data_IF_154743161221
#
_entry.id   IF_154743161221
#
_cell.length_a   1.000
_cell.length_b   1.000
_cell.length_c   1.000
_cell.angle_alpha   90.00
_cell.angle_beta   90.00
_cell.angle_gamma   90.00
#
_symmetry.space_group_name_H-M   'P 1'
#
loop_
_entity.id
_entity.type
_entity.pdbx_description
1 polymer ?
#
# COMPACT_ATOMS: atom_id res chain seq x y z
N UNK A 1 30.97 -31.57 -42.81
CA UNK A 1 30.25 -30.46 -43.06
C UNK A 1 28.77 -30.61 -42.28
N UNK A 2 28.11 -31.86 -41.82
CA UNK A 2 27.29 -32.09 -40.95
C UNK A 2 26.88 -31.67 -39.74
N UNK A 3 27.92 -31.14 -38.71
CA UNK A 3 27.84 -30.77 -37.44
C UNK A 3 27.27 -29.36 -37.16
N UNK A 4 27.43 -28.46 -38.26
CA UNK A 4 27.57 -26.85 -38.04
C UNK A 4 25.48 -27.02 -38.25
N UNK A 5 24.87 -27.66 -39.01
CA UNK A 5 23.54 -27.37 -39.30
C UNK A 5 22.50 -28.07 -38.14
N UNK A 6 23.06 -28.53 -37.34
CA UNK A 6 21.93 -29.15 -36.00
C UNK A 6 22.67 -27.83 -34.66
N UNK A 7 23.27 -27.06 -34.82
CA UNK A 7 23.77 -25.97 -33.82
C UNK A 7 22.45 -24.86 -33.95
N UNK A 8 22.67 -24.37 -35.23
CA UNK A 8 22.14 -23.29 -35.84
C UNK A 8 20.55 -23.59 -35.70
N UNK A 9 20.01 -25.17 -35.66
CA UNK A 9 18.52 -25.45 -35.45
C UNK A 9 17.93 -25.15 -34.13
N UNK A 10 19.12 -25.73 -33.22
CA UNK A 10 18.64 -25.34 -31.89
C UNK A 10 18.72 -24.34 -31.45
N UNK A 11 19.25 -23.07 -31.92
CA UNK A 11 19.43 -22.09 -31.68
C UNK A 11 18.24 -21.14 -31.94
N UNK A 12 17.82 -21.67 -33.44
CA UNK A 12 16.49 -20.89 -33.41
C UNK A 12 15.25 -21.77 -33.17
N UNK A 13 15.01 -23.02 -32.13
CA UNK A 13 14.08 -23.33 -31.76
C UNK A 13 14.13 -22.64 -30.42
N UNK A 14 15.29 -22.64 -29.96
CA UNK A 14 15.42 -22.08 -28.42
C UNK A 14 15.13 -20.09 -28.58
N UNK A 15 15.27 -19.57 -30.09
CA UNK A 15 14.96 -18.10 -30.10
C UNK A 15 13.51 -18.08 -30.49
N UNK A 16 12.63 -19.23 -30.81
CA UNK A 16 11.09 -19.08 -31.08
C UNK A 16 10.85 -19.72 -29.58
N UNK A 17 11.69 -20.60 -28.79
CA UNK A 17 11.00 -20.47 -27.41
C UNK A 17 11.21 -18.73 -26.64
N UNK A 18 12.08 -19.00 -26.46
CA UNK A 18 12.27 -17.09 -26.01
C UNK A 18 11.32 -15.85 -26.41
N UNK A 19 10.95 -16.13 -27.79
CA UNK A 19 10.15 -15.31 -28.85
C UNK A 19 8.84 -15.34 -27.91
N UNK A 20 8.40 -16.12 -27.65
CA UNK A 20 6.89 -17.03 -27.28
C UNK A 20 6.48 -16.98 -25.81
N UNK A 21 7.66 -16.84 -25.06
CA UNK A 21 7.99 -16.39 -23.78
C UNK A 21 7.74 -14.62 -23.23
N UNK A 22 8.61 -13.85 -24.75
CA UNK A 22 8.07 -12.86 -24.59
C UNK A 22 7.64 -11.65 -25.14
N UNK A 23 6.18 -12.91 -25.77
CA UNK A 23 5.08 -12.51 -26.71
C UNK A 23 3.78 -12.15 -25.53
N UNK A 24 4.20 -11.30 -24.65
CA UNK A 24 2.91 -10.38 -23.50
C UNK A 24 1.77 -9.99 -24.51
N UNK A 25 1.89 -9.66 -25.84
CA UNK A 25 0.62 -8.47 -26.21
C UNK A 25 -0.73 -9.63 -26.46
N UNK A 26 -0.63 -10.57 -25.79
CA UNK A 26 -1.79 -11.13 -25.91
C UNK A 26 -2.68 -11.37 -24.21
N UNK A 27 -1.61 -10.81 -23.33
CA UNK A 27 -2.21 -11.40 -21.88
C UNK A 27 -2.59 -10.13 -21.16
N UNK A 28 -2.59 -8.32 -21.77
CA UNK A 28 -3.30 -7.76 -21.47
C UNK A 28 -4.71 -7.56 -21.38
N UNK A 29 -5.19 -8.38 -21.04
CA UNK A 29 -6.80 -8.44 -20.68
C UNK A 29 -7.03 -7.01 -19.69
N UNK A 30 -7.41 -5.62 -20.91
CA UNK A 30 -8.28 -4.70 -20.15
C UNK A 30 -9.33 -5.01 -18.86
N UNK A 31 -10.09 -5.44 -19.58
CA UNK A 31 -10.94 -5.81 -18.89
C UNK A 31 -11.45 -6.44 -17.43
N UNK A 32 -10.62 -7.34 -17.58
CA UNK A 32 -9.96 -8.85 -16.55
C UNK A 32 -8.97 -8.13 -15.52
N UNK A 33 -8.21 -7.49 -15.63
CA UNK A 33 -7.33 -6.08 -14.79
C UNK A 33 -8.33 -5.28 -14.10
N UNK A 34 -9.00 -4.52 -14.62
CA UNK A 34 -10.16 -3.62 -14.41
C UNK A 34 -11.20 -4.25 -13.33
N UNK A 35 -11.25 -5.78 -13.75
CA UNK A 35 -12.38 -6.12 -13.01
C UNK A 35 -11.60 -7.04 -11.55
N UNK A 36 -10.56 -7.07 -11.73
CA UNK A 36 -9.54 -7.97 -10.27
C UNK A 36 -9.24 -6.57 -9.82
N UNK A 37 -9.18 -5.29 -10.14
CA UNK A 37 -9.09 -3.93 -9.08
C UNK A 37 -10.36 -4.10 -8.82
N UNK A 38 -11.34 -3.91 -9.25
CA UNK A 38 -12.48 -3.56 -9.21
C UNK A 38 -13.09 -4.40 -7.68
N UNK A 39 -12.99 -5.77 -7.66
CA UNK A 39 -12.81 -7.12 -6.56
C UNK A 39 -12.69 -6.07 -5.78
N UNK A 40 -10.67 -5.84 -5.75
CA UNK A 40 -10.12 -5.55 -4.29
C UNK A 40 -10.72 -3.80 -4.03
N UNK A 41 -11.02 -3.31 -4.71
CA UNK A 41 -11.61 -2.40 -4.28
C UNK A 41 -12.10 -1.66 -2.78
N UNK A 42 -13.01 -2.90 -3.12
CA UNK A 42 -13.63 -3.51 -1.75
C UNK A 42 -13.36 -4.06 -0.63
N UNK A 43 -12.88 -3.06 0.51
CA UNK A 43 -12.38 -3.18 1.53
C UNK A 43 -13.50 -3.88 2.45
N UNK A 44 -13.51 -5.24 2.57
CA UNK A 44 -14.14 -6.28 3.25
C UNK A 44 -13.92 -5.73 5.16
N UNK A 45 -14.71 -6.14 5.67
CA UNK A 45 -14.36 -6.13 7.13
C UNK A 45 -13.41 -6.38 7.60
N UNK A 46 -12.58 -7.53 6.93
CA UNK A 46 -11.34 -8.27 7.65
C UNK A 46 -10.29 -7.28 7.19
N UNK A 47 -10.02 -6.63 6.21
CA UNK A 47 -9.42 -5.40 5.59
C UNK A 47 -9.51 -4.46 6.59
N UNK A 48 -10.28 -4.05 7.62
CA UNK A 48 -10.11 -2.44 8.33
C UNK A 48 -9.85 -3.20 9.50
N UNK A 49 -10.01 -4.75 9.79
CA UNK A 49 -9.61 -4.59 11.21
C UNK A 49 -7.84 -4.88 10.58
N UNK A 50 -6.90 -5.56 9.88
CA UNK A 50 -6.00 -5.04 9.46
C UNK A 50 -5.56 -4.16 9.37
N UNK A 51 -5.93 -3.39 8.91
CA UNK A 51 -5.35 -1.85 8.91
C UNK A 51 -5.51 -1.22 10.54
N UNK A 52 -6.58 -1.63 11.13
CA UNK A 52 -6.69 -1.09 12.73
C UNK A 52 -4.83 -2.15 13.41
N UNK A 53 -4.84 -2.83 12.89
CA UNK A 53 -3.51 -3.26 13.66
C UNK A 53 -2.35 -2.86 13.29
N UNK A 54 -2.39 -2.71 11.61
CA UNK A 54 -1.04 -2.69 11.35
C UNK A 54 -0.90 -0.63 11.97
N UNK A 55 -1.43 0.00 12.04
CA UNK A 55 -1.48 1.37 12.75
C UNK A 55 -0.89 0.98 13.93
N UNK A 56 -1.29 0.14 15.02
CA UNK A 56 -1.23 0.06 16.20
C UNK A 56 0.52 -0.19 16.14
N UNK A 57 0.95 -1.53 15.10
CA UNK A 57 2.10 -1.93 15.44
C UNK A 57 3.32 -0.62 15.02
N UNK A 58 2.50 0.21 14.35
CA UNK A 58 3.52 1.44 13.88
C UNK A 58 3.42 2.29 14.93
N UNK A 59 2.29 3.08 15.61
CA UNK A 59 2.49 3.11 16.65
C UNK A 59 3.65 2.76 17.59
N UNK A 60 3.79 1.65 18.05
CA UNK A 60 4.38 0.76 19.07
C UNK A 60 5.67 0.84 18.45
N UNK A 61 5.82 0.71 17.16
CA UNK A 61 7.39 0.15 16.38
C UNK A 61 8.10 1.97 16.72
N UNK A 62 7.16 3.09 16.69
CA UNK A 62 7.56 4.33 17.20
C UNK A 62 8.08 4.86 18.70
N UNK A 63 7.19 4.37 19.35
CA UNK A 63 7.51 4.31 21.00
C UNK A 63 8.96 3.91 20.74
N UNK A 64 8.72 2.93 20.51
CA UNK A 64 10.00 1.70 21.31
C UNK A 64 11.41 1.37 20.18
N UNK A 65 10.91 2.93 19.56
CA UNK A 65 12.11 3.25 18.18
C UNK A 65 13.20 2.04 17.09
N UNK A 66 12.17 1.39 16.94
CA UNK A 66 12.09 -0.14 16.59
C UNK A 66 11.85 -0.38 15.02
N UNK A 67 12.79 0.24 13.99
CA UNK A 67 12.30 -0.13 12.94
C UNK A 67 12.05 -1.48 12.00
N UNK A 68 12.73 -2.31 12.86
CA UNK A 68 12.24 -3.65 12.56
C UNK A 68 10.83 -4.00 12.84
N UNK A 69 9.36 -3.28 13.38
CA UNK A 69 8.05 -3.23 13.92
C UNK A 69 7.55 -1.99 12.55
N UNK A 70 8.33 -1.16 12.25
CA UNK A 70 7.71 -0.53 11.12
C UNK A 70 7.78 -0.63 9.51
N UNK A 71 8.86 -0.98 9.29
CA UNK A 71 8.94 -2.34 8.06
C UNK A 71 7.76 -3.33 8.23
N UNK A 72 7.48 -4.23 9.15
CA UNK A 72 6.89 -5.25 9.34
C UNK A 72 5.17 -4.62 9.08
N UNK A 73 4.82 -3.48 10.16
CA UNK A 73 3.67 -3.09 9.81
C UNK A 73 3.28 -2.13 7.72
N UNK A 74 4.11 -1.89 7.22
CA UNK A 74 4.32 -1.65 5.62
C UNK A 74 4.13 -2.85 4.61
N UNK A 75 4.10 -4.09 4.99
CA UNK A 75 4.23 -5.36 4.57
C UNK A 75 2.71 -6.44 4.43
N UNK A 76 2.51 -5.76 5.81
CA UNK A 76 0.94 -6.14 5.94
C UNK A 76 -0.33 -5.54 5.44
N UNK A 77 0.05 -3.81 5.04
CA UNK A 77 -1.00 -2.88 4.35
C UNK A 77 -1.42 -3.71 3.08
N UNK A 78 -2.93 -3.72 3.53
CA UNK A 78 -3.51 -3.82 2.15
C UNK A 78 -4.25 -2.81 1.31
N UNK A 79 -3.45 -1.42 1.44
CA UNK A 79 -3.72 -0.27 1.04
C UNK A 79 -3.67 0.10 -0.45
N UNK A 80 -2.48 -0.74 -1.33
CA UNK A 80 -2.28 -0.69 -2.73
C UNK A 80 -3.42 -0.84 -3.67
N UNK A 81 -4.34 -1.75 -3.23
CA UNK A 81 -5.45 -2.40 -4.20
C UNK A 81 -6.51 -0.36 -3.86
N UNK A 82 -7.41 0.02 -3.31
CA UNK A 82 -7.88 1.04 -3.26
C UNK A 82 -7.17 2.35 -3.35
N UNK A 83 -5.97 2.42 -3.65
CA UNK A 83 -4.91 3.58 -4.56
C UNK A 83 -4.86 3.42 -5.91
N UNK A 84 -4.75 2.08 -6.42
CA UNK A 84 -4.55 1.55 -7.64
C UNK A 84 -6.35 1.59 -8.42
N UNK A 85 -7.24 1.33 -7.89
CA UNK A 85 -8.87 1.38 -7.97
C UNK A 85 -8.65 3.14 -8.46
N UNK A 86 -8.48 4.23 -7.81
CA UNK A 86 -8.77 5.58 -7.83
C UNK A 86 -8.04 6.21 -9.05
N UNK A 87 -6.57 5.89 -9.13
CA UNK A 87 -6.01 5.57 -10.44
C UNK A 87 -5.89 4.84 -11.48
N UNK A 88 -6.73 3.67 -11.93
CA UNK A 88 -7.74 3.54 -12.38
C UNK A 88 -8.80 4.14 -13.05
N UNK A 89 -9.52 4.26 -11.84
CA UNK A 89 -10.85 4.72 -11.94
C UNK A 89 -10.61 6.16 -12.71
N UNK A 90 -9.81 7.19 -12.44
CA UNK A 90 -9.77 8.25 -13.31
C UNK A 90 -8.92 7.88 -14.93
N UNK A 91 -8.21 7.32 -14.55
CA UNK A 91 -7.40 6.84 -16.16
C UNK A 91 -9.08 6.18 -17.10
N UNK A 92 -9.63 5.72 -16.44
CA UNK A 92 -10.83 5.26 -17.87
C UNK A 92 -11.98 5.90 -17.51
N UNK A 93 -12.12 7.03 -16.43
CA UNK A 93 -13.52 8.24 -16.99
C UNK A 93 -14.23 7.37 -15.93
N UNK A 94 -14.44 6.16 -14.75
CA UNK A 94 -15.05 5.69 -14.60
C UNK A 94 -15.81 5.83 -12.68
N UNK A 95 -16.78 6.43 -13.02
CA UNK A 95 -17.18 7.92 -12.02
C UNK A 95 -17.96 6.81 -10.90
N UNK A 96 -18.07 5.36 -11.19
CA UNK A 96 -18.51 4.35 -10.11
C UNK A 96 -17.12 4.01 -9.27
N UNK A 97 -16.82 3.09 -10.66
CA UNK A 97 -14.85 2.71 -9.54
C UNK A 97 -14.10 4.10 -8.95
N UNK A 98 -14.36 4.93 -9.19
CA UNK A 98 -13.46 5.85 -8.56
C UNK A 98 -14.57 6.40 -7.26
N UNK A 99 -15.53 6.47 -7.26
CA UNK A 99 -16.39 6.66 -5.65
C UNK A 99 -16.33 5.93 -4.80
N UNK A 100 -16.39 4.47 -5.29
CA UNK A 100 -16.58 3.38 -4.20
C UNK A 100 -14.86 3.27 -4.31
N UNK A 101 -13.74 3.84 -4.42
CA UNK A 101 -12.23 3.64 -4.46
C UNK A 101 -12.22 4.54 -3.22
N UNK A 102 -12.65 6.03 -3.63
CA UNK A 102 -12.37 7.03 -2.92
C UNK A 102 -13.14 6.59 -1.46
N UNK A 103 -14.46 6.17 -1.51
CA UNK A 103 -15.01 6.18 -0.21
C UNK A 103 -13.94 5.34 1.02
N UNK A 104 -13.71 4.25 0.10
CA UNK A 104 -13.07 2.89 0.95
C UNK A 104 -11.65 3.55 1.58
N UNK A 105 -10.90 4.40 0.44
CA UNK A 105 -9.79 4.99 1.25
C UNK A 105 -10.08 5.89 2.24
N UNK A 106 -11.08 6.65 1.90
CA UNK A 106 -11.87 7.68 3.02
C UNK A 106 -12.17 6.96 4.54
N UNK A 107 -12.23 5.75 4.28
CA UNK A 107 -12.77 4.85 5.84
C UNK A 107 -11.62 4.17 6.35
N UNK A 108 -10.06 3.76 5.36
CA UNK A 108 -9.25 3.58 5.77
C UNK A 108 -8.47 4.32 6.92
N UNK A 109 -8.55 5.41 6.06
CA UNK A 109 -7.87 7.32 6.87
C UNK A 109 -8.11 7.17 7.99
N UNK A 110 -9.88 7.02 7.85
CA UNK A 110 -10.68 7.71 9.19
C UNK A 110 -10.53 6.60 10.42
N UNK A 111 -10.38 4.92 9.85
CA UNK A 111 -9.93 4.05 11.06
C UNK A 111 -8.39 4.12 11.50
N UNK A 112 -7.63 4.86 10.52
CA UNK A 112 -6.67 5.01 11.26
C UNK A 112 -5.90 5.86 12.31
N UNK A 113 -6.75 7.31 11.76
CA UNK A 113 -7.11 8.89 12.58
C UNK A 113 -7.34 8.32 14.03
N UNK A 114 -8.55 7.39 13.76
CA UNK A 114 -9.44 6.77 14.97
C UNK A 114 -8.49 5.98 15.90
N UNK A 115 -8.13 4.93 15.49
CA UNK A 115 -6.66 4.12 16.29
C UNK A 115 -5.70 5.21 16.81
N UNK A 116 -5.24 5.91 16.41
CA UNK A 116 -4.36 6.90 16.66
C UNK A 116 -4.97 8.18 17.62
N UNK A 117 -5.86 8.26 17.64
CA UNK A 117 -6.90 8.82 18.42
C UNK A 117 -6.85 7.90 19.93
N UNK A 118 -7.31 6.88 19.72
CA UNK A 118 -7.43 6.12 20.64
C UNK A 118 -6.40 5.32 21.32
N UNK A 119 -4.97 5.43 20.59
CA UNK A 119 -3.93 4.70 21.40
C UNK A 119 -3.41 6.34 22.55
N UNK A 120 -3.82 7.25 21.52
CA UNK A 120 -3.37 8.47 22.80
C UNK A 120 -4.51 8.66 24.25
N UNK A 121 -5.42 8.43 23.52
CA UNK A 121 -6.33 8.49 25.00
C UNK A 121 -6.10 6.87 25.88
N UNK A 122 -5.68 5.88 25.61
CA UNK A 122 -4.92 5.12 26.66
C UNK A 122 -3.86 4.86 27.29
N UNK A 123 -2.97 5.63 26.71
CA UNK A 123 -1.89 6.03 26.94
C UNK A 123 -1.26 7.80 26.99
N UNK A 124 -1.96 8.25 28.75
CA UNK A 124 -1.81 9.67 28.90
C UNK A 124 -0.24 9.49 29.30
N UNK A 125 0.87 10.19 28.59
CA UNK A 125 1.89 10.51 28.40
C UNK A 125 1.92 11.56 29.63
N UNK A 126 2.00 10.79 30.85
CA UNK A 126 2.93 11.17 32.14
C UNK A 126 4.14 10.76 32.01
N UNK A 127 5.30 12.07 31.28
CA UNK A 127 6.26 12.48 31.69
C UNK A 127 7.11 13.29 30.91
N UNK A 128 7.28 14.35 30.83
CA UNK A 128 7.79 15.37 30.05
C UNK A 128 9.61 15.12 30.13
N UNK A 129 10.03 14.38 29.09
CA UNK A 129 11.81 14.21 29.50
C UNK A 129 12.43 13.82 27.94
N UNK A 130 12.12 14.92 27.31
CA UNK A 130 13.17 15.49 26.37
C UNK A 130 12.52 16.66 25.41
N UNK A 131 13.34 18.11 25.86
CA UNK A 131 12.58 19.30 25.48
C UNK A 131 12.40 19.46 23.83
N UNK A 132 11.86 20.17 23.69
CA UNK A 132 11.35 21.23 23.07
C UNK A 132 9.81 21.78 23.10
N UNK A 133 9.54 22.79 23.39
CA UNK A 133 8.35 24.11 23.18
C UNK A 133 8.20 23.66 21.60
N UNK A 134 7.11 23.00 21.21
CA UNK A 134 6.26 24.15 19.95
C UNK A 134 4.77 23.43 20.29
N UNK A 135 4.12 24.22 21.11
CA UNK A 135 2.24 24.36 20.64
C UNK A 135 1.25 23.07 20.84
N UNK A 136 1.12 23.38 22.24
CA UNK A 136 -0.34 23.39 22.55
C UNK A 136 -1.27 23.72 21.23
N UNK A 137 -1.93 23.05 20.81
CA UNK A 137 -2.80 23.18 19.94
C UNK A 137 -2.42 23.58 18.38
N UNK A 138 -2.17 22.31 17.39
CA UNK A 138 -3.35 21.85 17.12
C UNK A 138 -3.45 19.95 16.76
N UNK A 139 -3.77 19.38 18.07
CA UNK A 139 -3.43 18.04 18.45
C UNK A 139 -3.86 17.34 17.61
N UNK A 140 -5.00 17.51 17.07
CA UNK A 140 -5.77 16.36 15.71
C UNK A 140 -5.54 16.55 14.18
N UNK A 141 -4.47 17.77 13.83
CA UNK A 141 -3.48 18.24 12.32
C UNK A 141 -2.23 18.08 12.24
N UNK A 142 -1.69 18.23 13.58
CA UNK A 142 -0.20 17.97 13.58
C UNK A 142 0.75 17.12 13.70
N UNK A 143 -0.28 16.08 14.85
CA UNK A 143 0.47 14.41 14.82
C UNK A 143 0.34 13.61 13.74
N UNK A 144 -0.93 14.47 13.21
CA UNK A 144 -1.03 13.25 12.55
C UNK A 144 -0.08 13.37 10.68
N UNK A 145 0.06 15.00 10.63
CA UNK A 145 1.57 15.63 9.53
C UNK A 145 2.53 14.42 10.25
N UNK A 146 3.23 14.68 11.34
CA UNK A 146 4.40 14.26 11.77
C UNK A 146 4.52 12.80 11.66
N UNK A 147 3.64 11.91 12.12
CA UNK A 147 3.81 10.45 12.05
C UNK A 147 3.29 10.42 10.46
N UNK A 148 2.80 10.59 9.74
CA UNK A 148 2.69 10.71 8.29
C UNK A 148 4.02 11.40 7.66
N UNK A 149 5.16 12.39 8.23
CA UNK A 149 6.00 12.59 7.36
C UNK A 149 6.85 11.56 7.86
N UNK A 150 7.19 11.04 9.59
CA UNK A 150 7.73 9.99 9.38
C UNK A 150 7.68 8.53 9.08
N UNK A 151 6.32 8.05 8.95
CA UNK A 151 6.24 7.10 8.14
C UNK A 151 6.14 7.36 6.98
N UNK A 152 6.41 8.42 5.99
CA UNK A 152 6.65 8.45 4.54
C UNK A 152 8.06 9.05 4.38
N UNK A 153 8.82 9.05 5.44
CA UNK A 153 10.23 9.19 5.25
C UNK A 153 11.08 7.74 5.47
N UNK A 154 10.74 7.10 6.33
CA UNK A 154 10.86 5.87 6.44
C UNK A 154 10.62 4.70 5.01
N UNK A 155 9.39 5.58 4.12
CA UNK A 155 8.72 4.48 2.92
C UNK A 155 10.14 4.27 2.09
N UNK A 156 11.50 4.75 2.01
CA UNK A 156 12.30 4.34 1.51
C UNK A 156 13.81 4.34 2.14
#
# INVERSE_FOLDING_TARGET
MKRQKTFFEKARIFLRATRRLLNIRSSSDSEGTIRSISDNIALKGYNIWILVCSALLASIGLDTNSSAVIIGAMLISPLMSPILGVGLGLGINDREMFGKALRNLGVATFASLSASFVYFQITPLGDPHIGNHESHLPYLFGCAGSIFRRCCRDRF
#
